data_IF_349261874767
#
_entry.id   IF_349261874767
#
_cell.length_a   1.000
_cell.length_b   1.000
_cell.length_c   1.000
_cell.angle_alpha   90.00
_cell.angle_beta   90.00
_cell.angle_gamma   90.00
#
_symmetry.space_group_name_H-M   'P 1'
#
loop_
_entity.id
_entity.type
_entity.pdbx_description
1 polymer ?
#
# COMPACT_ATOMS: atom_id res chain seq x y z
N UNK A 1 -1.23 13.71 19.12
CA UNK A 1 -1.41 13.09 17.42
C UNK A 1 -1.50 11.60 17.47
N UNK A 2 -3.27 10.78 17.32
CA UNK A 2 -4.03 9.96 17.93
C UNK A 2 -3.29 9.53 16.28
N UNK A 3 -3.12 8.23 15.92
CA UNK A 3 -3.12 7.40 15.08
C UNK A 3 -4.42 6.36 15.17
N UNK A 4 -5.22 6.49 14.64
CA UNK A 4 -6.17 5.16 14.40
C UNK A 4 -5.94 4.33 13.52
N UNK A 5 -6.08 3.12 14.26
CA UNK A 5 -5.84 1.65 13.08
C UNK A 5 -7.01 0.76 12.84
N UNK A 6 -7.23 -0.08 11.74
CA UNK A 6 -8.49 -0.53 11.74
C UNK A 6 -8.69 -1.77 10.24
N UNK A 7 -8.83 -2.64 10.45
CA UNK A 7 -8.79 -3.87 9.43
C UNK A 7 -9.82 -3.67 8.50
N UNK A 8 -9.77 -3.35 7.67
CA UNK A 8 -10.75 -3.48 6.40
C UNK A 8 -10.53 -3.88 5.50
N UNK A 9 -11.90 -4.82 4.65
CA UNK A 9 -11.76 -5.11 3.85
C UNK A 9 -11.86 -4.25 2.05
N UNK A 10 -11.07 -5.08 1.50
CA UNK A 10 -10.59 -4.42 0.21
C UNK A 10 -10.91 -5.00 -1.09
N UNK A 11 -11.82 -5.17 -1.90
CA UNK A 11 -11.89 -6.36 -2.87
C UNK A 11 -12.09 -7.42 -2.31
N UNK A 12 -11.37 -8.70 -2.81
CA UNK A 12 -10.93 -9.92 -2.20
C UNK A 12 -10.16 -10.20 -1.42
N UNK A 13 -9.68 -9.04 -0.72
CA UNK A 13 -8.66 -8.97 0.48
C UNK A 13 -9.48 -8.57 1.65
N UNK A 14 -9.60 -9.73 2.75
CA UNK A 14 -10.04 -9.04 4.21
C UNK A 14 -9.17 -8.44 4.69
N UNK A 15 -8.18 -8.71 4.89
CA UNK A 15 -6.82 -8.09 5.98
C UNK A 15 -6.39 -7.22 5.46
N UNK A 16 -6.59 -5.69 5.06
CA UNK A 16 -6.38 -4.50 4.79
C UNK A 16 -6.10 -3.53 6.16
N UNK A 17 -5.19 -3.00 6.09
CA UNK A 17 -4.70 -2.01 7.52
C UNK A 17 -5.20 -0.97 6.84
N UNK A 18 -6.29 -0.31 7.44
CA UNK A 18 -6.12 1.42 7.26
C UNK A 18 -5.85 2.05 8.92
N UNK A 19 -4.66 3.29 7.70
CA UNK A 19 -4.12 3.85 9.35
C UNK A 19 -4.59 5.48 8.91
N UNK A 20 -4.81 6.36 9.97
CA UNK A 20 -5.58 7.36 9.75
C UNK A 20 -4.75 8.28 10.71
N UNK A 21 -4.31 9.45 10.22
CA UNK A 21 -4.27 11.00 11.47
C UNK A 21 -4.26 11.99 10.75
N UNK A 22 -4.42 13.17 11.49
CA UNK A 22 -5.45 14.51 11.65
C UNK A 22 -4.88 14.60 10.34
N UNK A 23 -4.05 14.34 9.38
CA UNK A 23 -3.15 15.27 7.44
C UNK A 23 -3.57 13.86 7.17
N UNK A 24 -2.99 12.65 7.21
CA UNK A 24 -3.22 11.42 6.19
C UNK A 24 -3.51 10.33 6.50
N UNK A 25 -3.73 9.88 5.32
CA UNK A 25 -4.97 8.43 5.22
C UNK A 25 -3.80 7.31 4.75
N UNK A 26 -3.30 6.51 4.86
CA UNK A 26 -2.64 4.97 4.46
C UNK A 26 -3.47 3.83 4.74
N UNK A 27 -3.53 3.00 3.45
CA UNK A 27 -3.99 1.86 3.42
C UNK A 27 -3.37 0.75 2.77
N UNK A 28 -3.21 -0.56 3.53
CA UNK A 28 -2.17 -1.36 3.31
C UNK A 28 -2.51 -2.97 3.20
N UNK A 29 -2.57 -3.38 2.40
CA UNK A 29 -2.64 -4.60 2.38
C UNK A 29 -1.27 -6.11 2.98
N UNK A 30 -2.33 -6.73 4.09
CA UNK A 30 -1.60 -7.66 4.41
C UNK A 30 -1.74 -9.44 4.13
N UNK A 31 -2.59 -9.27 2.83
CA UNK A 31 -2.79 -10.69 2.84
C UNK A 31 -1.69 -10.94 1.39
N UNK A 32 -1.13 -9.59 0.22
CA UNK A 32 -0.17 -10.13 -0.41
C UNK A 32 1.17 -8.89 -0.46
N UNK A 33 1.35 -9.17 1.10
CA UNK A 33 2.58 -8.91 1.73
C UNK A 33 2.14 -7.17 1.93
N UNK A 34 2.72 -6.62 2.78
CA UNK A 34 2.62 -5.32 3.24
C UNK A 34 2.67 -4.28 2.44
N UNK A 35 2.11 -3.69 1.47
CA UNK A 35 2.18 -3.07 0.06
C UNK A 35 0.96 -1.76 0.63
N UNK A 36 1.63 -0.60 0.37
CA UNK A 36 0.94 0.49 0.24
C UNK A 36 -0.13 0.83 -0.62
N UNK A 37 -1.42 0.45 -0.38
CA UNK A 37 -2.05 0.64 -1.65
C UNK A 37 -2.63 2.28 -1.78
N UNK A 38 -2.70 3.12 -1.01
CA UNK A 38 -3.20 4.55 -0.93
C UNK A 38 -2.32 5.46 0.17
N UNK A 39 -2.20 6.17 -0.04
CA UNK A 39 -1.41 7.23 1.05
C UNK A 39 -2.09 8.52 0.07
N UNK A 40 -2.48 9.31 1.03
CA UNK A 40 -2.36 11.18 0.88
C UNK A 40 -2.88 12.00 1.91
N UNK A 41 -3.13 12.90 1.64
CA UNK A 41 -3.88 13.47 2.26
C UNK A 41 -5.33 13.29 3.33
N UNK A 42 -6.11 13.39 4.54
CA UNK A 42 -7.35 12.62 4.69
C UNK A 42 -8.33 13.43 3.86
N UNK A 43 -8.59 12.26 3.54
CA UNK A 43 -9.95 12.63 2.43
C UNK A 43 -9.52 12.91 1.42
N UNK A 44 -7.98 13.49 1.11
CA UNK A 44 -8.07 13.75 -0.20
C UNK A 44 -7.49 12.94 -1.42
N UNK A 45 -6.65 13.02 -2.42
CA UNK A 45 -6.05 12.30 -3.13
C UNK A 45 -4.98 11.89 -2.99
N UNK A 46 -5.21 10.16 -3.05
CA UNK A 46 -4.49 9.20 -3.37
C UNK A 46 -2.95 9.92 -4.01
N UNK A 47 -1.76 9.68 -3.79
CA UNK A 47 -0.68 9.70 -4.77
C UNK A 47 -0.41 8.38 -4.99
N UNK A 48 -1.06 7.49 -4.21
CA UNK A 48 -0.83 6.07 -5.76
C UNK A 48 -2.47 5.83 -5.93
N UNK A 49 -2.06 5.24 -7.43
CA UNK A 49 -3.21 4.82 -7.89
C UNK A 49 -3.68 3.40 -7.59
N UNK A 50 -5.36 3.35 -7.06
CA UNK A 50 -5.01 2.07 -7.37
C UNK A 50 -6.27 1.53 -8.61
N UNK A 51 -5.37 0.65 -9.14
CA UNK A 51 -6.34 -0.31 -10.58
C UNK A 51 -7.12 -1.30 -9.86
N UNK A 52 -8.84 -1.26 -9.86
CA UNK A 52 -9.53 -2.52 -9.91
C UNK A 52 -9.55 -3.40 -10.38
N UNK A 53 -8.96 -3.35 -11.60
CA UNK A 53 -8.36 -4.96 -12.08
C UNK A 53 -7.40 -5.41 -11.37
N UNK A 54 -6.58 -4.73 -10.53
CA UNK A 54 -5.11 -5.61 -10.37
C UNK A 54 -5.54 -5.98 -8.09
N UNK A 55 -7.31 -5.47 -8.01
CA UNK A 55 -7.28 -5.71 -6.60
C UNK A 55 -7.87 -7.64 -6.77
N UNK A 56 -7.36 -7.91 -5.98
CA UNK A 56 -7.65 -9.69 -5.49
C UNK A 56 -7.17 -10.45 -5.93
N UNK A 57 -5.96 -10.02 -6.74
CA UNK A 57 -5.31 -10.94 -7.63
C UNK A 57 -3.94 -11.56 -6.80
N UNK A 58 -4.03 -12.95 -6.49
CA UNK A 58 -2.84 -13.40 -5.31
C UNK A 58 -1.67 -13.39 -6.09
N UNK A 59 -1.93 -14.03 -7.22
CA UNK A 59 -0.85 -14.42 -8.40
C UNK A 59 -1.44 -14.69 -9.55
N UNK A 60 -0.68 -13.47 -10.63
CA UNK A 60 -0.69 -13.92 -12.02
C UNK A 60 0.09 -13.65 -12.46
N UNK A 61 0.23 -14.23 -13.97
CA UNK A 61 2.24 -14.38 -14.69
C UNK A 61 2.35 -13.26 -15.06
N UNK A 62 1.56 -11.78 -14.97
CA UNK A 62 1.90 -10.64 -15.47
C UNK A 62 2.02 -9.92 -13.58
N UNK A 63 3.43 -9.05 -13.49
CA UNK A 63 3.34 -7.95 -12.50
C UNK A 63 2.20 -6.87 -12.46
N UNK A 64 1.51 -7.12 -11.30
CA UNK A 64 0.56 -6.19 -11.27
C UNK A 64 0.97 -5.08 -10.52
N UNK A 65 0.75 -3.77 -11.30
CA UNK A 65 0.79 -2.70 -10.35
C UNK A 65 -0.02 -2.01 -9.46
N UNK A 66 0.69 -2.77 -8.36
CA UNK A 66 -0.08 -2.14 -7.06
C UNK A 66 0.19 -1.62 -6.06
N UNK A 67 -0.10 -0.06 -6.11
CA UNK A 67 0.76 1.14 -5.16
C UNK A 67 1.75 1.49 -5.29
N UNK A 68 2.72 1.46 -4.47
CA UNK A 68 4.43 2.12 -4.95
C UNK A 68 5.16 0.74 -4.73
N UNK A 69 6.51 1.40 -5.43
CA UNK A 69 7.41 0.30 -5.61
C UNK A 69 8.05 -0.12 -4.91
N UNK A 70 8.40 -1.09 -4.62
CA UNK A 70 9.64 -1.63 -3.19
C UNK A 70 10.98 -1.70 -4.17
N UNK A 71 11.74 -0.38 -3.88
CA UNK A 71 13.15 -0.80 -4.06
C UNK A 71 13.44 -1.45 -3.35
N UNK A 72 14.36 -2.19 -3.30
CA UNK A 72 15.33 -2.84 -2.33
C UNK A 72 16.93 -2.46 -2.57
N UNK A 73 17.36 -1.72 -2.30
CA UNK A 73 19.02 -1.65 -1.99
C UNK A 73 19.87 -2.76 -1.59
N UNK A 74 20.10 -3.57 -1.99
CA UNK A 74 21.23 -4.71 -1.57
C UNK A 74 21.90 -3.67 0.13
N UNK A 75 22.30 -4.65 0.35
CA UNK A 75 22.89 -4.17 2.06
C UNK A 75 25.08 -3.31 1.10
N UNK A 76 25.14 -4.30 0.23
CA UNK A 76 26.52 -4.11 -0.02
C UNK A 76 26.76 -2.79 -0.89
N UNK A 77 25.38 -1.94 -1.34
CA UNK A 77 25.66 -0.71 -1.82
C UNK A 77 25.79 0.42 -1.18
N UNK A 78 27.05 0.21 -0.58
CA UNK A 78 27.67 2.07 -0.38
C UNK A 78 27.21 2.78 -1.25
N UNK A 79 26.34 3.92 -1.15
CA UNK A 79 26.35 4.73 -1.64
C UNK A 79 27.65 5.92 -1.32
N UNK A 80 28.42 5.78 -1.72
CA UNK A 80 29.73 6.72 -2.06
C UNK A 80 30.52 5.97 -2.84
N UNK A 81 30.92 7.63 -4.16
CA UNK A 81 31.27 7.88 -4.56
C UNK A 81 31.35 8.88 -5.01
#
# INVERSE_FOLDING_TARGET
MAITHQIVALGDWKNNLHLQNDGCELLITLDVGPRILKFGPRGGQSVFKIFGVHLGGTEGALWPCRGGPRVWLAPESVACS
#
